data_IF_561824162582
#
_entry.id   IF_561824162582
#
_cell.length_a   1.000
_cell.length_b   1.000
_cell.length_c   1.000
_cell.angle_alpha   90.00
_cell.angle_beta   90.00
_cell.angle_gamma   90.00
#
_symmetry.space_group_name_H-M   'P 1'
#
loop_
_entity.id
_entity.type
_entity.pdbx_description
1 polymer ?
#
# COMPACT_ATOMS: atom_id res chain seq x y z
N UNK A 1 -1.40 -0.22 -34.95
CA UNK A 1 -1.01 1.50 -35.48
C UNK A 1 -1.71 2.15 -34.64
N UNK A 2 -0.95 2.79 -33.45
CA UNK A 2 -1.48 3.35 -32.51
C UNK A 2 -1.72 4.64 -32.42
N UNK A 3 -2.85 5.27 -33.06
CA UNK A 3 -3.56 6.72 -33.67
C UNK A 3 -2.77 7.52 -32.33
N UNK A 4 -1.35 8.26 -33.07
CA UNK A 4 -1.07 9.36 -32.34
C UNK A 4 -1.85 10.70 -32.73
N UNK A 5 -3.19 10.74 -33.45
CA UNK A 5 -3.64 11.91 -33.05
C UNK A 5 -4.66 12.44 -31.46
N UNK A 6 -4.61 11.37 -31.19
CA UNK A 6 -5.42 11.39 -29.56
C UNK A 6 -4.33 12.32 -28.65
N UNK A 7 -2.23 12.47 -28.99
CA UNK A 7 -1.89 13.33 -28.25
C UNK A 7 -2.02 15.07 -28.33
N UNK A 8 -2.45 15.17 -29.45
CA UNK A 8 -2.46 16.86 -30.10
C UNK A 8 -4.01 17.23 -29.20
N UNK A 9 -4.80 16.88 -28.80
CA UNK A 9 -5.86 17.49 -28.01
C UNK A 9 -5.39 17.78 -26.26
N UNK A 10 -4.18 17.38 -25.93
CA UNK A 10 -3.66 17.95 -24.75
C UNK A 10 -3.22 19.41 -25.33
N UNK A 11 -3.88 20.47 -24.96
CA UNK A 11 -3.51 22.15 -25.65
C UNK A 11 -2.20 22.33 -24.51
N UNK A 12 -1.39 23.03 -25.33
CA UNK A 12 -0.14 23.69 -24.56
C UNK A 12 -0.54 24.18 -23.10
N UNK A 13 -0.28 23.74 -22.32
CA UNK A 13 -1.35 23.57 -20.76
C UNK A 13 0.13 24.66 -20.37
N UNK A 14 -0.34 25.78 -19.92
CA UNK A 14 0.47 26.25 -18.98
C UNK A 14 0.56 25.85 -17.75
N UNK A 15 -0.38 24.50 -17.53
CA UNK A 15 -0.18 23.63 -16.46
C UNK A 15 1.67 23.21 -15.74
N UNK A 16 2.72 23.67 -16.46
CA UNK A 16 3.63 23.44 -15.99
C UNK A 16 4.46 23.91 -14.76
N UNK A 17 4.24 23.30 -13.70
CA UNK A 17 4.87 23.52 -12.54
C UNK A 17 5.94 24.79 -12.75
N UNK A 18 6.32 25.49 -12.22
CA UNK A 18 7.49 26.55 -11.99
C UNK A 18 8.59 25.90 -11.61
N UNK A 19 9.78 26.17 -11.89
CA UNK A 19 11.05 25.08 -11.41
C UNK A 19 11.15 25.23 -9.99
N UNK A 20 10.94 26.79 -9.56
CA UNK A 20 10.63 27.10 -8.40
C UNK A 20 9.91 26.21 -7.04
N UNK A 21 9.26 25.69 -7.98
CA UNK A 21 7.76 24.28 -6.87
C UNK A 21 8.68 23.28 -6.47
N UNK A 22 9.68 23.03 -7.33
CA UNK A 22 10.29 21.89 -6.90
C UNK A 22 11.13 21.98 -5.75
N UNK A 23 11.91 23.28 -5.59
CA UNK A 23 12.54 23.31 -4.09
C UNK A 23 11.67 24.32 -3.51
N UNK A 24 10.78 24.75 -3.07
CA UNK A 24 9.77 25.36 -2.78
C UNK A 24 9.37 24.60 -1.23
N UNK A 25 9.93 24.69 -0.20
CA UNK A 25 9.71 23.80 0.64
C UNK A 25 8.37 23.96 1.62
N UNK A 26 7.18 25.13 1.52
CA UNK A 26 5.86 25.78 1.99
C UNK A 26 5.27 24.86 1.08
N UNK A 27 5.12 24.89 -0.01
CA UNK A 27 4.51 24.42 -1.33
C UNK A 27 4.86 22.56 -1.01
N UNK A 28 5.69 21.89 -0.61
CA UNK A 28 5.89 20.58 -0.47
C UNK A 28 5.10 20.32 0.89
N UNK A 29 5.37 21.25 1.86
CA UNK A 29 4.47 21.08 3.36
C UNK A 29 2.97 21.26 2.98
N UNK A 30 2.62 22.16 2.70
CA UNK A 30 0.96 22.07 1.90
C UNK A 30 0.90 20.53 0.80
N UNK A 31 1.27 20.27 0.34
CA UNK A 31 1.21 19.26 -0.75
C UNK A 31 1.21 17.48 0.12
N UNK A 32 2.46 17.61 1.16
CA UNK A 32 2.11 16.58 2.22
C UNK A 32 0.81 16.51 3.52
N UNK A 33 0.56 18.21 3.44
CA UNK A 33 -0.89 17.84 4.76
C UNK A 33 -2.28 17.58 3.55
N UNK A 34 -1.80 18.28 2.40
CA UNK A 34 -3.59 18.62 1.94
C UNK A 34 -3.99 17.12 0.93
N UNK A 35 -2.55 16.55 0.43
CA UNK A 35 -2.30 15.22 -0.40
C UNK A 35 -2.57 14.11 -0.23
N UNK A 36 -1.48 14.15 0.50
CA UNK A 36 -0.38 12.69 1.17
C UNK A 36 -1.25 12.45 2.34
N UNK A 37 -1.09 13.21 3.14
CA UNK A 37 -2.31 12.54 4.67
C UNK A 37 -3.32 13.10 4.67
N UNK A 38 -4.14 13.14 3.75
CA UNK A 38 -5.78 13.67 3.52
C UNK A 38 -6.07 13.02 2.63
N UNK A 39 -5.42 12.59 1.55
CA UNK A 39 -6.17 11.74 0.15
C UNK A 39 -5.74 9.67 0.24
N UNK A 40 -6.20 9.38 -0.44
CA UNK A 40 -6.34 7.72 -0.15
C UNK A 40 -4.74 7.62 -0.33
N UNK A 41 -4.08 6.96 0.95
CA UNK A 41 -2.51 6.84 0.69
C UNK A 41 -2.40 5.20 0.54
N UNK A 42 -1.58 4.92 -0.75
CA UNK A 42 -1.24 3.34 -1.75
C UNK A 42 -0.49 2.59 -0.77
N UNK A 43 -0.99 1.25 0.11
CA UNK A 43 -0.36 0.73 0.85
C UNK A 43 0.39 -0.45 0.09
N UNK A 44 -0.59 -0.99 -0.99
CA UNK A 44 0.05 -2.48 -1.53
C UNK A 44 -0.91 -2.83 -2.47
N UNK A 45 -1.05 -4.13 -2.99
CA UNK A 45 -1.81 -4.67 -3.94
C UNK A 45 -2.12 -5.97 -2.48
N UNK A 46 -3.25 -6.81 -2.97
CA UNK A 46 -3.52 -7.82 -2.52
C UNK A 46 -2.82 -8.72 -2.79
N UNK A 47 -2.36 -8.69 -3.96
CA UNK A 47 -1.16 -9.97 -5.12
C UNK A 47 -0.41 -10.00 -3.59
N UNK A 48 -0.10 -9.27 -3.24
CA UNK A 48 1.34 -9.29 -2.08
C UNK A 48 1.10 -10.42 -0.73
N UNK A 49 0.04 -10.59 -1.14
CA UNK A 49 -0.63 -11.68 0.54
C UNK A 49 -1.68 -12.88 -0.51
N UNK A 50 -1.39 -13.40 -1.23
CA UNK A 50 -2.27 -13.89 -1.94
C UNK A 50 -3.24 -14.86 -0.99
N UNK A 51 -2.73 -15.79 -0.33
CA UNK A 51 -3.72 -17.27 0.24
C UNK A 51 -4.27 -16.69 2.31
N UNK A 52 -5.01 -17.19 2.23
CA UNK A 52 -5.19 -16.78 4.01
C UNK A 52 -3.73 -17.22 4.54
N UNK A 53 -3.47 -16.55 5.21
CA UNK A 53 -2.28 -16.83 6.58
C UNK A 53 -0.84 -15.62 5.43
N UNK A 54 -1.06 -15.57 4.31
CA UNK A 54 0.17 -14.89 3.76
C UNK A 54 0.25 -13.66 4.49
N UNK A 55 1.28 -13.12 4.70
CA UNK A 55 1.48 -11.86 5.08
C UNK A 55 2.59 -11.09 4.40
N UNK A 56 2.81 -9.62 4.43
CA UNK A 56 3.94 -8.89 4.05
C UNK A 56 4.34 -7.68 5.21
N UNK A 57 5.46 -7.46 5.56
CA UNK A 57 6.16 -6.44 6.29
C UNK A 57 5.98 -5.15 5.16
N UNK A 58 5.72 -3.92 5.78
CA UNK A 58 5.92 -2.62 4.73
C UNK A 58 7.51 -2.10 5.10
N UNK A 59 7.91 -2.43 4.04
CA UNK A 59 9.66 -2.13 4.70
C UNK A 59 9.89 -0.69 4.60
N UNK A 60 9.26 0.30 3.47
CA UNK A 60 8.94 1.85 3.56
C UNK A 60 8.37 2.26 5.13
N UNK A 61 8.06 1.81 6.10
CA UNK A 61 8.09 2.35 7.92
C UNK A 61 8.30 1.32 8.43
N UNK A 62 9.67 1.02 8.15
CA UNK A 62 10.55 0.24 9.04
C UNK A 62 10.03 -1.56 9.32
N UNK A 63 9.03 -1.75 9.16
CA UNK A 63 8.40 -2.64 8.83
C UNK A 63 7.16 -3.10 10.13
N UNK A 64 6.97 -1.93 10.36
CA UNK A 64 6.06 -1.31 11.43
C UNK A 64 4.75 -1.51 11.54
N UNK A 65 4.18 -2.05 10.32
CA UNK A 65 3.01 -2.38 9.86
C UNK A 65 3.26 -3.76 8.99
N UNK A 66 2.22 -4.50 9.03
CA UNK A 66 1.99 -5.86 8.15
C UNK A 66 0.33 -5.75 7.47
N UNK A 67 0.74 -6.33 5.93
CA UNK A 67 -0.13 -7.03 5.21
C UNK A 67 -0.17 -8.31 5.77
N UNK A 68 -1.44 -8.78 5.66
CA UNK A 68 -2.13 -10.23 6.17
C UNK A 68 -3.65 -10.45 5.61
N UNK A 69 -3.53 -11.36 4.86
CA UNK A 69 -4.62 -12.57 4.53
C UNK A 69 -5.42 -12.91 5.90
N UNK A 70 -6.17 -12.02 6.27
CA UNK A 70 -7.30 -13.17 7.00
C UNK A 70 -8.31 -14.07 6.45
N UNK A 71 -8.57 -14.09 5.00
CA UNK A 71 -9.58 -14.94 4.60
C UNK A 71 -9.76 -14.79 3.54
N UNK A 72 -10.02 -15.42 2.02
CA UNK A 72 -10.49 -15.53 1.10
C UNK A 72 -11.21 -14.27 0.66
N UNK A 73 -10.63 -13.68 -0.87
CA UNK A 73 -11.63 -13.10 -1.13
C UNK A 73 -11.43 -11.94 -1.07
N UNK A 74 -11.41 -10.53 -1.64
CA UNK A 74 -10.61 -9.22 -1.65
C UNK A 74 -10.60 -8.34 -0.74
N UNK A 75 -11.89 -8.68 -0.02
CA UNK A 75 -11.50 -8.30 1.49
C UNK A 75 -11.21 -8.78 2.67
N UNK A 76 -10.67 -9.71 2.69
CA UNK A 76 -9.78 -10.63 2.98
C UNK A 76 -8.61 -10.13 3.46
N UNK A 77 -7.98 -8.90 3.31
CA UNK A 77 -6.70 -8.44 3.80
C UNK A 77 -7.08 -7.05 4.75
N UNK A 78 -6.19 -7.49 5.70
CA UNK A 78 -6.06 -6.67 6.89
C UNK A 78 -4.54 -5.82 7.44
N UNK A 79 -4.50 -4.51 7.43
CA UNK A 79 -3.46 -3.50 8.01
C UNK A 79 -3.18 -3.26 9.24
N UNK A 80 -2.02 -4.18 9.94
CA UNK A 80 -1.79 -4.74 10.92
C UNK A 80 -0.88 -3.94 11.70
N UNK A 81 -0.23 -3.47 12.63
CA UNK A 81 0.35 -3.34 13.70
C UNK A 81 1.44 -4.25 13.77
N UNK A 82 2.97 -4.41 13.32
CA UNK A 82 3.93 -5.53 13.31
C UNK A 82 4.63 -5.34 15.10
N UNK A 83 3.68 -4.53 15.64
CA UNK A 83 4.35 -4.22 16.81
C UNK A 83 3.78 -4.95 18.20
N UNK A 84 4.61 -5.61 18.85
CA UNK A 84 3.98 -6.47 19.48
C UNK A 84 3.33 -5.56 21.17
N UNK A 85 1.90 -6.12 21.68
CA UNK A 85 1.42 -4.69 22.56
C UNK A 85 2.40 -5.29 24.14
N UNK A 86 3.34 -6.45 24.41
CA UNK A 86 4.09 -6.47 25.11
C UNK A 86 5.25 -5.55 25.54
N UNK A 87 6.03 -5.61 24.70
CA UNK A 87 7.45 -4.99 24.64
C UNK A 87 7.80 -4.02 23.48
N UNK A 88 7.15 -4.01 22.57
CA UNK A 88 7.17 -3.42 21.19
C UNK A 88 8.06 -4.36 20.23
N UNK A 89 8.31 -5.44 20.70
CA UNK A 89 9.18 -6.07 19.71
C UNK A 89 8.32 -6.27 18.11
N UNK A 90 9.03 -5.96 16.96
CA UNK A 90 8.70 -6.71 15.71
C UNK A 90 8.69 -7.87 15.79
N UNK A 91 7.42 -8.30 15.57
CA UNK A 91 6.71 -10.07 15.68
C UNK A 91 7.43 -10.44 13.89
N UNK A 92 6.72 -10.21 12.91
CA UNK A 92 7.20 -10.55 11.42
C UNK A 92 8.23 -10.15 10.53
N UNK A 93 9.04 -10.63 10.06
CA UNK A 93 10.07 -9.85 8.73
C UNK A 93 9.65 -10.32 7.24
N UNK A 94 9.87 -9.56 6.14
CA UNK A 94 9.70 -9.68 4.86
C UNK A 94 8.17 -10.57 4.70
N UNK A 95 7.94 -11.40 4.05
CA UNK A 95 7.10 -12.05 3.52
C UNK A 95 7.08 -13.43 3.67
N UNK A 96 5.93 -13.96 4.50
CA UNK A 96 5.72 -15.15 4.10
C UNK A 96 4.47 -16.03 5.23
N UNK A 97 4.12 -16.84 5.41
CA UNK A 97 2.64 -17.62 6.11
C UNK A 97 3.25 -17.87 7.13
N UNK A 98 1.60 -17.42 7.56
CA UNK A 98 1.25 -17.65 9.33
C UNK A 98 -0.18 -18.22 9.72
N UNK A 99 0.00 -18.97 10.49
CA UNK A 99 -1.86 -19.70 11.07
C UNK A 99 -1.73 -18.30 12.11
N UNK A 100 -1.03 -17.85 12.88
CA UNK A 100 -0.77 -17.05 14.14
C UNK A 100 -0.21 -16.01 13.90
N UNK A 101 -0.27 -15.23 14.47
CA UNK A 101 1.03 -14.08 14.06
C UNK A 101 1.27 -14.05 16.14
N UNK A 102 2.98 -14.71 16.10
CA UNK A 102 3.35 -14.98 17.29
C UNK A 102 4.46 -13.75 17.50
N UNK A 103 4.59 -13.48 18.73
CA UNK A 103 5.77 -12.37 19.28
C UNK A 103 7.06 -13.61 19.16
N UNK A 104 8.44 -13.19 18.65
CA UNK A 104 9.52 -14.10 19.20
C UNK A 104 10.12 -13.92 20.33
N UNK A 105 9.51 -12.48 21.49
CA UNK A 105 10.47 -12.78 22.41
C UNK A 105 9.47 -13.47 23.71
N UNK A 106 8.17 -13.30 23.88
CA UNK A 106 7.51 -13.76 24.82
C UNK A 106 6.05 -14.82 24.75
N UNK A 107 5.89 -14.98 23.57
CA UNK A 107 4.99 -15.88 22.84
C UNK A 107 3.51 -15.35 22.84
N UNK A 108 3.55 -14.27 23.08
CA UNK A 108 2.27 -13.10 22.53
C UNK A 108 1.87 -13.95 21.29
N UNK A 109 0.62 -14.03 21.44
CA UNK A 109 0.27 -14.73 20.39
C UNK A 109 -1.24 -13.91 19.75
N UNK A 110 -1.45 -13.54 18.69
CA UNK A 110 -2.58 -12.90 18.22
C UNK A 110 -2.91 -13.50 16.81
N UNK A 111 -4.55 -13.57 16.40
CA UNK A 111 -4.78 -13.90 15.29
C UNK A 111 -4.56 -13.12 14.10
N UNK A 112 -4.88 -13.59 12.74
CA UNK A 112 -4.92 -12.72 11.91
C UNK A 112 -5.59 -11.57 11.63
N UNK A 113 -6.50 -10.80 12.60
CA UNK A 113 -7.18 -9.57 12.93
C UNK A 113 -6.71 -8.82 14.16
N UNK A 114 -5.67 -9.38 14.45
CA UNK A 114 -4.94 -8.87 15.36
C UNK A 114 -5.13 -8.73 16.74
N UNK A 115 -6.52 -9.93 17.21
CA UNK A 115 -7.17 -10.18 18.20
C UNK A 115 -5.86 -10.72 19.06
N UNK A 116 -5.94 -10.17 20.56
CA UNK A 116 -4.69 -11.19 21.38
C UNK A 116 -5.37 -12.77 21.82
N UNK A 117 -5.08 -13.66 21.89
CA UNK A 117 -5.40 -14.91 21.49
C UNK A 117 -4.99 -15.31 22.57
N UNK A 118 -3.23 -15.57 23.06
CA UNK A 118 -2.21 -16.01 24.27
C UNK A 118 -1.85 -14.71 24.85
N UNK A 119 -1.56 -14.78 26.39
CA UNK A 119 -0.29 -13.93 26.94
C UNK A 119 0.03 -15.21 28.05
N UNK A 120 0.59 -15.52 27.86
CA UNK A 120 1.90 -16.53 28.42
C UNK A 120 2.54 -15.35 29.61
N UNK A 121 2.42 -15.94 30.81
CA UNK A 121 3.09 -15.63 32.00
C UNK A 121 2.17 -13.88 32.75
N UNK A 122 0.98 -14.00 32.24
CA UNK A 122 -0.38 -13.13 32.73
C UNK A 122 -1.43 -13.91 33.27
N UNK A 123 -1.68 -13.75 34.50
CA UNK A 123 -2.42 -14.69 34.85
C UNK A 123 -4.62 -14.46 34.43
N UNK A 124 -4.71 -13.38 33.96
CA UNK A 124 -5.70 -12.36 32.99
C UNK A 124 -5.28 -12.08 31.74
N UNK A 125 -5.75 -12.47 30.55
CA UNK A 125 -5.65 -12.02 29.49
C UNK A 125 -5.78 -10.65 29.06
N UNK A 126 -4.83 -9.87 28.69
CA UNK A 126 -5.34 -8.73 28.72
C UNK A 126 -5.94 -8.38 27.81
N UNK A 127 -6.89 -6.74 27.70
CA UNK A 127 -7.23 -6.37 26.12
C UNK A 127 -6.22 -5.80 25.47
N UNK A 128 -5.09 -5.82 24.94
CA UNK A 128 -4.10 -5.55 24.39
C UNK A 128 -4.00 -6.12 22.79
N UNK A 129 -4.87 -6.01 21.78
CA UNK A 129 -5.04 -6.32 20.94
C UNK A 129 -3.91 -5.42 19.51
N UNK A 130 -3.65 -5.76 18.38
CA UNK A 130 -2.42 -5.30 17.54
C UNK A 130 -3.36 -3.94 17.30
N UNK A 131 -2.95 -3.10 16.93
CA UNK A 131 -3.43 -1.57 16.36
C UNK A 131 -3.98 -2.32 14.74
N UNK A 132 -5.28 -1.59 14.41
CA UNK A 132 -5.11 -2.01 13.01
C UNK A 132 -6.16 -0.52 12.39
N UNK A 133 -5.25 -0.66 11.05
CA UNK A 133 -5.83 0.65 10.36
C UNK A 133 -6.92 0.21 9.28
N UNK A 134 -7.74 1.03 9.09
CA UNK A 134 -8.88 0.61 7.90
C UNK A 134 -8.64 0.78 6.59
N UNK A 135 -8.83 0.05 5.72
CA UNK A 135 -8.05 -0.46 4.29
C UNK A 135 -9.22 -0.48 3.34
N UNK A 136 -8.78 0.27 2.50
CA UNK A 136 -9.95 0.00 0.92
C UNK A 136 -9.46 -0.47 -0.09
N UNK A 137 -9.63 -0.84 -0.67
CA UNK A 137 -9.62 -2.29 -1.93
C UNK A 137 -10.07 -1.75 -2.81
N UNK A 138 -9.43 -1.27 -4.35
CA UNK A 138 -9.80 -0.85 -5.50
C UNK A 138 -9.11 -1.76 -6.55
N UNK A 139 -9.98 -2.78 -7.12
CA UNK A 139 -9.47 -3.56 -7.84
C UNK A 139 -7.96 -4.25 -7.59
N UNK A 140 -7.81 -4.64 -6.52
CA UNK A 140 -6.74 -5.55 -5.70
C UNK A 140 -5.63 -4.28 -4.98
N UNK A 141 -5.79 -2.96 -5.59
CA UNK A 141 -4.94 -1.98 -4.88
C UNK A 141 -5.58 -1.78 -3.48
N UNK A 142 -4.83 -1.89 -2.51
CA UNK A 142 -5.02 -1.17 -1.27
C UNK A 142 -4.84 0.26 -0.64
N UNK A 143 -5.64 1.25 0.11
CA UNK A 143 -5.14 2.12 0.19
C UNK A 143 -5.91 2.07 1.51
N UNK A 144 -5.27 3.48 2.55
CA UNK A 144 -5.81 3.90 3.39
C UNK A 144 -5.77 5.25 3.49
N UNK A 145 -6.90 5.75 4.91
CA UNK A 145 -6.89 7.22 4.33
C UNK A 145 -8.65 7.18 4.88
N UNK A 146 -8.61 8.79 4.96
CA UNK A 146 -10.08 8.98 5.35
C UNK A 146 -10.83 9.83 3.93
N UNK A 147 -10.72 9.78 2.78
CA UNK A 147 -11.64 9.35 1.81
C UNK A 147 -11.55 8.78 1.03
N UNK A 148 -12.58 8.57 0.11
CA UNK A 148 -13.26 7.18 -0.14
C UNK A 148 -12.63 7.37 -1.63
N UNK A 149 -11.93 6.04 -1.84
CA UNK A 149 -10.99 5.43 -2.91
C UNK A 149 -11.44 5.50 -4.39
N UNK A 150 -12.96 4.80 -3.94
CA UNK A 150 -13.74 4.53 -5.22
C UNK A 150 -14.86 5.58 -6.10
N UNK A 151 -15.09 6.41 -5.13
CA UNK A 151 -15.62 8.19 -5.16
C UNK A 151 -14.37 8.60 -6.13
N UNK A 152 -13.09 8.58 -5.73
CA UNK A 152 -11.90 9.73 -5.67
C UNK A 152 -11.41 9.08 -7.29
N UNK A 153 -11.18 7.86 -7.61
CA UNK A 153 -10.52 7.05 -8.92
C UNK A 153 -11.92 6.44 -10.14
N UNK A 154 -13.16 6.83 -9.48
CA UNK A 154 -14.04 6.69 -9.73
C UNK A 154 -14.32 8.11 -11.26
N UNK A 155 -13.74 9.11 -11.11
CA UNK A 155 -13.84 10.41 -11.62
C UNK A 155 -12.20 10.32 -12.70
N UNK A 156 -11.34 8.95 -12.94
CA UNK A 156 -10.85 8.98 -13.79
C UNK A 156 -11.29 8.19 -14.66
N UNK A 157 -11.23 9.03 -16.44
CA UNK A 157 -12.08 8.09 -17.23
C UNK A 157 -11.28 7.01 -17.74
N UNK A 158 -10.05 6.79 -17.57
CA UNK A 158 -9.41 5.11 -17.77
C UNK A 158 -10.05 4.20 -16.82
N UNK A 159 -10.26 4.56 -15.38
CA UNK A 159 -10.47 3.42 -14.47
C UNK A 159 -11.29 2.57 -14.78
N UNK A 160 -12.15 2.44 -15.43
CA UNK A 160 -12.90 1.47 -15.96
C UNK A 160 -12.15 0.28 -17.25
N UNK A 161 -11.00 0.67 -17.35
CA UNK A 161 -10.19 -0.07 -18.19
C UNK A 161 -9.07 -0.75 -17.35
N UNK A 162 -8.67 -0.42 -16.29
CA UNK A 162 -8.23 -0.75 -15.42
C UNK A 162 -8.40 -2.23 -14.86
N UNK A 163 -8.05 -3.48 -14.99
CA UNK A 163 -8.13 -4.59 -14.68
C UNK A 163 -7.18 -4.95 -14.26
N UNK A 164 -6.54 -6.07 -13.40
CA UNK A 164 -5.65 -6.33 -12.43
C UNK A 164 -5.85 -8.04 -12.42
N UNK A 165 -7.39 -8.30 -12.25
CA UNK A 165 -7.48 -9.58 -11.97
C UNK A 165 -6.94 -10.77 -13.16
N UNK A 166 -6.06 -10.73 -14.31
CA UNK A 166 -5.23 -11.56 -14.87
C UNK A 166 -3.88 -11.41 -14.99
N UNK A 167 -3.84 -10.39 -13.78
CA UNK A 167 -2.47 -9.93 -12.77
C UNK A 167 -1.57 -11.31 -11.99
N UNK A 168 -0.28 -11.59 -12.17
CA UNK A 168 0.46 -12.46 -10.86
C UNK A 168 1.59 -11.27 -10.73
N UNK A 169 1.46 -11.55 -9.15
CA UNK A 169 2.67 -10.48 -8.86
C UNK A 169 3.88 -11.17 -9.07
N UNK A 170 4.61 -10.47 -10.11
CA UNK A 170 6.25 -11.08 -9.72
C UNK A 170 7.38 -10.72 -8.78
N UNK A 171 7.74 -9.58 -8.19
CA UNK A 171 7.97 -9.10 -7.12
C UNK A 171 8.05 -7.51 -6.86
N UNK A 172 8.60 -7.26 -5.56
CA UNK A 172 8.13 -5.90 -5.14
C UNK A 172 9.40 -5.65 -4.60
N UNK A 173 10.01 -4.72 -5.41
CA UNK A 173 11.38 -4.02 -5.13
C UNK A 173 11.03 -2.49 -4.31
N UNK A 174 11.60 -2.22 -3.37
CA UNK A 174 12.07 -1.34 -2.68
C UNK A 174 12.96 0.13 -2.48
N UNK A 175 13.52 0.77 -3.38
CA UNK A 175 14.05 1.60 -3.80
C UNK A 175 13.80 2.72 -2.91
N UNK A 176 15.18 3.49 -2.40
CA UNK A 176 15.26 4.58 -1.51
C UNK A 176 15.50 5.74 -2.62
N UNK A 177 14.91 7.00 -2.64
CA UNK A 177 15.41 7.80 -3.50
C UNK A 177 15.64 9.19 -2.91
N UNK A 178 16.82 9.62 -2.85
CA UNK A 178 17.07 11.22 -2.55
C UNK A 178 16.48 12.64 -2.88
N UNK A 179 15.58 11.91 -3.82
CA UNK A 179 14.40 13.17 -4.01
C UNK A 179 13.25 13.21 -3.80
N UNK A 180 12.71 14.40 -4.21
CA UNK A 180 10.93 14.26 -3.84
C UNK A 180 10.43 13.79 -4.81
N UNK A 181 9.02 13.43 -4.59
CA UNK A 181 8.56 12.56 -5.52
C UNK A 181 7.70 13.09 -6.73
N UNK A 182 8.12 14.81 -7.25
CA UNK A 182 7.68 15.02 -8.07
C UNK A 182 8.60 14.79 -9.30
N UNK A 183 9.78 14.67 -9.36
CA UNK A 183 10.97 14.46 -10.27
C UNK A 183 10.78 13.01 -10.52
N UNK A 184 10.37 11.62 -9.66
CA UNK A 184 10.02 10.89 -9.82
C UNK A 184 8.57 10.38 -10.73
N UNK A 185 7.72 11.22 -10.33
CA UNK A 185 6.38 11.16 -10.89
C UNK A 185 6.83 11.98 -12.79
N UNK A 186 7.31 12.63 -12.90
CA UNK A 186 8.10 13.44 -13.84
C UNK A 186 8.62 12.34 -14.69
N UNK A 187 9.54 11.49 -13.97
CA UNK A 187 10.34 10.34 -15.06
C UNK A 187 9.52 9.47 -15.25
N UNK A 188 8.39 9.07 -14.64
CA UNK A 188 7.34 8.04 -14.61
C UNK A 188 6.44 8.31 -15.74
N UNK A 189 5.91 9.33 -15.66
CA UNK A 189 5.12 9.98 -16.58
C UNK A 189 5.82 9.93 -18.27
N UNK A 190 7.13 9.39 -18.11
CA UNK A 190 7.89 9.44 -19.56
C UNK A 190 7.97 7.70 -19.86
N UNK A 191 8.12 7.31 -19.24
CA UNK A 191 7.86 5.75 -19.27
C UNK A 191 7.04 5.39 -20.12
N UNK A 192 7.20 4.91 -21.08
CA UNK A 192 6.24 4.54 -22.07
C UNK A 192 6.15 3.13 -21.81
N UNK A 193 5.14 2.60 -20.97
CA UNK A 193 4.59 0.90 -20.56
C UNK A 193 4.81 0.21 -21.46
N UNK A 194 5.84 -0.58 -21.93
CA UNK A 194 6.31 -1.82 -22.46
C UNK A 194 5.00 -2.70 -22.57
N UNK A 195 4.00 -2.97 -23.42
CA UNK A 195 3.44 -4.23 -23.25
C UNK A 195 4.26 -5.30 -23.70
N UNK A 196 4.38 -6.55 -23.19
CA UNK A 196 4.80 -7.51 -23.72
C UNK A 196 4.10 -8.02 -24.68
N UNK A 197 4.76 -8.59 -25.88
CA UNK A 197 4.05 -8.90 -27.13
C UNK A 197 3.75 -10.69 -26.25
N UNK A 198 2.18 -10.20 -26.86
CA UNK A 198 1.57 -11.46 -27.07
C UNK A 198 2.61 -12.62 -27.84
N UNK A 199 3.16 -14.10 -26.72
CA UNK A 199 3.54 -15.01 -27.34
C UNK A 199 2.38 -15.59 -28.88
N UNK A 200 3.44 -15.77 -30.08
CA UNK A 200 2.25 -16.24 -31.35
C UNK A 200 2.53 -17.98 -30.51
#
# INVERSE_FOLDING_TARGET
MTNLATAQFLAPSNLQLPVSAYFDVDLFQREMRLLFKQGPGYVGHELMVPEKGSYRTLAAENEGRILVRNREGHQGVELLSNVCRHRQALMLNGSGQVDNIVCPLHRWTYDLEGQLLGAPHFGDKPCLHLGKSPLQNWQGLLFEGPRDVHADLGKLGVAKDLDFSGYLLDHVEVMNATTTGRPLLRFISRITMWRPSTPV
#
